data_IF_631946333864
#
_entry.id   IF_631946333864
#
_cell.length_a   1.000
_cell.length_b   1.000
_cell.length_c   1.000
_cell.angle_alpha   90.00
_cell.angle_beta   90.00
_cell.angle_gamma   90.00
#
_symmetry.space_group_name_H-M   'P 1'
#
loop_
_entity.id
_entity.type
_entity.pdbx_description
1 polymer ?
#
# COMPACT_ATOMS: atom_id res chain seq x y z
N UNK A 1 -26.07 -5.77 -34.77
CA UNK A 1 -26.02 -7.72 -35.85
C UNK A 1 -25.31 -7.92 -34.93
N UNK A 2 -25.93 -9.21 -34.80
CA UNK A 2 -25.49 -10.68 -34.46
C UNK A 2 -24.42 -11.25 -35.66
N UNK A 3 -23.05 -11.16 -35.44
CA UNK A 3 -22.53 -12.08 -36.17
C UNK A 3 -22.95 -13.76 -35.88
N UNK A 4 -23.37 -14.80 -36.82
CA UNK A 4 -23.39 -16.36 -35.79
C UNK A 4 -22.19 -16.69 -36.53
N UNK A 5 -21.74 -17.13 -34.80
CA UNK A 5 -20.93 -17.87 -34.90
C UNK A 5 -20.84 -19.64 -35.00
N UNK A 6 -20.32 -19.66 -36.31
CA UNK A 6 -20.47 -21.27 -36.58
C UNK A 6 -19.70 -22.35 -35.75
N UNK A 7 -20.15 -23.13 -35.17
CA UNK A 7 -19.64 -23.92 -34.21
C UNK A 7 -18.65 -25.09 -35.65
N UNK A 8 -17.63 -24.99 -35.42
CA UNK A 8 -17.04 -26.11 -36.76
C UNK A 8 -15.62 -26.28 -36.48
N UNK A 9 -14.50 -25.52 -35.73
CA UNK A 9 -13.20 -26.04 -36.49
C UNK A 9 -12.75 -25.95 -35.24
N UNK A 10 -12.54 -27.53 -34.66
CA UNK A 10 -11.71 -27.90 -33.96
C UNK A 10 -10.02 -27.89 -34.42
N UNK A 11 -9.31 -27.01 -33.69
CA UNK A 11 -7.47 -27.27 -33.54
C UNK A 11 -6.91 -26.14 -34.95
N UNK A 12 -7.61 -24.93 -35.14
CA UNK A 12 -6.54 -23.80 -35.75
C UNK A 12 -6.15 -22.34 -34.84
N UNK A 13 -7.08 -22.13 -33.29
CA UNK A 13 -6.95 -21.37 -32.54
C UNK A 13 -5.48 -20.79 -32.12
N UNK A 14 -4.72 -21.51 -31.64
CA UNK A 14 -3.64 -20.97 -31.46
C UNK A 14 -2.44 -20.28 -31.85
N UNK A 15 -2.32 -20.68 -33.52
CA UNK A 15 -1.38 -19.96 -34.21
C UNK A 15 -2.01 -18.39 -34.97
N UNK A 16 -3.84 -18.43 -35.20
CA UNK A 16 -4.20 -17.61 -35.87
C UNK A 16 -4.37 -16.23 -34.53
N UNK A 17 -4.21 -16.23 -33.07
CA UNK A 17 -3.89 -15.49 -32.26
C UNK A 17 -2.71 -15.02 -31.89
N UNK A 18 -2.05 -15.98 -31.89
CA UNK A 18 -0.33 -15.34 -31.77
C UNK A 18 -0.22 -14.77 -33.53
N UNK A 19 -0.70 -14.87 -34.45
CA UNK A 19 -0.41 -13.93 -35.61
C UNK A 19 -0.84 -12.52 -35.36
N UNK A 20 -2.44 -12.72 -35.01
CA UNK A 20 -2.99 -11.25 -34.55
C UNK A 20 -2.15 -10.61 -33.51
N UNK A 21 -1.52 -11.05 -32.64
CA UNK A 21 -1.04 -10.03 -31.58
C UNK A 21 0.50 -9.70 -32.05
N UNK A 22 0.36 -10.77 -32.64
CA UNK A 22 1.87 -10.10 -33.36
C UNK A 22 2.29 -9.01 -34.53
N UNK A 23 0.82 -9.67 -34.94
CA UNK A 23 0.08 -8.18 -36.49
C UNK A 23 -0.09 -6.90 -35.86
N UNK A 24 -0.60 -6.58 -34.72
CA UNK A 24 -1.07 -5.58 -33.66
C UNK A 24 0.04 -4.84 -33.29
N UNK A 25 1.03 -5.63 -32.54
CA UNK A 25 2.18 -5.45 -31.80
C UNK A 25 3.00 -4.29 -32.77
N UNK A 26 3.90 -5.42 -34.15
CA UNK A 26 4.39 -4.87 -35.10
C UNK A 26 3.64 -3.98 -36.18
N UNK A 27 2.57 -4.07 -36.52
CA UNK A 27 2.38 -2.80 -37.42
C UNK A 27 1.48 -1.54 -37.06
N UNK A 28 0.90 -1.77 -35.75
CA UNK A 28 0.43 -0.69 -35.15
C UNK A 28 1.82 0.82 -33.99
N UNK A 29 1.27 1.79 -34.47
CA UNK A 29 1.82 2.66 -33.38
C UNK A 29 1.54 2.29 -32.00
N UNK A 30 2.54 2.48 -30.89
CA UNK A 30 2.00 2.43 -29.55
C UNK A 30 0.26 2.86 -29.22
N UNK A 31 0.12 4.00 -29.73
CA UNK A 31 -0.88 5.21 -29.37
C UNK A 31 -2.35 3.99 -29.58
N UNK A 32 -1.83 3.64 -30.90
CA UNK A 32 -3.52 2.76 -31.12
C UNK A 32 -3.45 1.39 -30.69
N UNK A 33 -2.16 0.68 -30.13
CA UNK A 33 -2.37 -0.55 -29.55
C UNK A 33 -2.96 -0.24 -28.24
N UNK A 34 -2.51 0.73 -27.69
CA UNK A 34 -3.19 1.53 -25.79
C UNK A 34 -4.30 1.52 -26.00
N UNK A 35 -4.61 2.17 -27.04
CA UNK A 35 -6.40 2.37 -27.52
C UNK A 35 -7.17 1.00 -27.34
N UNK A 36 -6.25 0.00 -28.19
CA UNK A 36 -7.01 -1.76 -28.71
C UNK A 36 -7.06 -2.06 -27.13
N UNK A 37 -6.07 -1.73 -26.47
CA UNK A 37 -5.79 -2.51 -25.22
C UNK A 37 -6.75 -2.40 -23.85
N UNK A 38 -6.70 -0.89 -24.35
CA UNK A 38 -8.05 -0.32 -23.08
C UNK A 38 -9.38 -0.56 -23.41
N UNK A 39 -9.53 -1.36 -25.08
CA UNK A 39 -10.83 -1.36 -25.17
C UNK A 39 -11.25 -2.84 -25.01
N UNK A 40 -10.42 -3.74 -24.94
CA UNK A 40 -10.38 -5.27 -25.07
C UNK A 40 -10.15 -5.85 -23.46
N UNK A 41 -9.37 -4.92 -22.65
CA UNK A 41 -9.23 -5.36 -21.20
C UNK A 41 -10.24 -4.53 -20.36
N UNK A 42 -11.05 -5.11 -19.91
CA UNK A 42 -11.83 -4.43 -18.83
C UNK A 42 -11.19 -4.68 -17.46
N UNK A 43 -11.92 -3.98 -16.57
CA UNK A 43 -11.78 -3.99 -14.95
C UNK A 43 -11.52 -5.40 -14.52
N UNK A 44 -12.46 -6.38 -15.23
CA UNK A 44 -12.88 -7.46 -14.60
C UNK A 44 -11.54 -8.69 -15.39
N UNK A 45 -10.96 -8.36 -16.23
CA UNK A 45 -9.67 -8.74 -16.89
C UNK A 45 -8.04 -8.40 -16.18
N UNK A 46 -8.57 -7.24 -15.64
CA UNK A 46 -7.44 -7.04 -14.85
C UNK A 46 -7.41 -7.73 -13.85
N UNK A 47 -8.48 -7.70 -12.99
CA UNK A 47 -8.60 -8.43 -11.74
C UNK A 47 -8.23 -9.82 -11.55
N UNK A 48 -8.59 -10.60 -12.89
CA UNK A 48 -8.30 -11.94 -13.03
C UNK A 48 -7.03 -11.66 -13.32
N UNK A 49 -5.97 -10.73 -14.06
CA UNK A 49 -4.43 -11.31 -14.59
C UNK A 49 -4.41 -11.31 -12.94
N UNK A 50 -4.51 -9.87 -12.15
CA UNK A 50 -4.03 -9.77 -10.93
C UNK A 50 -3.95 -11.20 -9.53
N UNK A 51 -5.32 -11.91 -10.00
CA UNK A 51 -4.61 -12.95 -9.28
C UNK A 51 -3.96 -14.17 -9.46
N UNK A 52 -3.38 -14.17 -10.51
CA UNK A 52 -2.76 -15.07 -11.67
C UNK A 52 -1.37 -14.83 -11.17
N UNK A 53 -1.21 -13.47 -10.41
CA UNK A 53 0.39 -13.27 -10.09
C UNK A 53 0.91 -14.63 -9.50
N UNK A 54 2.54 -14.56 -9.67
CA UNK A 54 3.04 -15.94 -8.63
C UNK A 54 3.26 -15.40 -7.21
N UNK A 55 3.13 -14.38 -6.91
CA UNK A 55 3.25 -13.83 -5.60
C UNK A 55 2.21 -12.67 -5.69
N UNK A 56 1.39 -12.08 -4.48
CA UNK A 56 1.24 -11.21 -4.24
C UNK A 56 1.47 -9.66 -4.68
N UNK A 57 1.14 -8.78 -5.35
CA UNK A 57 2.23 -7.57 -5.93
C UNK A 57 1.37 -6.81 -5.28
N UNK A 58 0.06 -6.47 -5.47
CA UNK A 58 -0.95 -5.18 -4.58
C UNK A 58 -0.25 -5.36 -3.31
N UNK A 59 0.07 -6.43 -2.76
CA UNK A 59 0.75 -6.10 -1.05
C UNK A 59 1.91 -6.85 -1.20
N UNK A 60 2.77 -6.14 -1.02
CA UNK A 60 4.29 -6.82 -1.72
C UNK A 60 5.82 -6.56 -0.14
N UNK A 61 6.35 -7.35 0.61
CA UNK A 61 5.99 -8.83 0.50
C UNK A 61 5.01 -9.20 1.35
N UNK A 62 4.55 -10.44 0.39
CA UNK A 62 3.10 -11.60 0.95
C UNK A 62 3.66 -11.68 2.59
N UNK A 63 3.17 -11.69 3.22
CA UNK A 63 2.81 -12.73 4.58
C UNK A 63 1.77 -13.81 4.79
N UNK A 64 1.77 -14.95 4.84
CA UNK A 64 1.09 -15.52 5.39
C UNK A 64 1.26 -15.69 6.50
N UNK A 65 -0.15 -15.25 7.09
CA UNK A 65 -0.53 -15.26 8.40
C UNK A 65 -1.03 -14.01 9.67
N UNK A 66 -1.36 -12.80 8.60
CA UNK A 66 -1.86 -11.79 9.28
C UNK A 66 -3.10 -11.31 8.67
N UNK A 67 -3.45 -12.25 7.79
CA UNK A 67 -5.28 -11.64 7.08
C UNK A 67 -6.18 -12.01 7.73
N UNK A 68 -7.34 -11.00 8.59
CA UNK A 68 -8.24 -11.24 8.59
C UNK A 68 -9.11 -12.19 8.02
N UNK A 69 -9.81 -13.47 8.42
CA UNK A 69 -10.42 -14.08 7.88
C UNK A 69 -11.52 -14.19 6.64
N UNK A 70 -11.37 -12.45 6.57
CA UNK A 70 -12.14 -11.95 5.19
C UNK A 70 -11.51 -12.15 3.90
N UNK A 71 -10.14 -11.77 3.96
CA UNK A 71 -9.38 -12.02 2.36
C UNK A 71 -8.72 -13.19 1.94
N UNK A 72 -9.32 -14.34 2.55
CA UNK A 72 -9.04 -15.65 2.34
C UNK A 72 -9.87 -16.29 1.48
N UNK A 73 -10.66 -15.28 0.85
CA UNK A 73 -11.54 -15.72 -0.37
C UNK A 73 -11.00 -15.83 -1.82
N UNK A 74 -9.51 -15.53 -2.13
CA UNK A 74 -8.67 -15.72 -3.16
C UNK A 74 -8.29 -16.88 -3.28
N UNK A 75 -9.10 -18.18 -4.18
CA UNK A 75 -8.57 -19.15 -4.50
C UNK A 75 -6.91 -19.09 -4.61
N UNK A 76 -6.65 -19.98 -4.10
CA UNK A 76 -5.36 -20.27 -4.50
C UNK A 76 -4.92 -21.44 -5.22
N UNK A 77 -6.24 -21.50 -6.10
CA UNK A 77 -5.88 -22.24 -8.24
C UNK A 77 -5.25 -21.04 -8.27
N UNK A 78 -4.04 -21.16 -8.56
CA UNK A 78 -2.68 -20.75 -9.49
C UNK A 78 -3.66 -20.74 -10.74
N UNK A 79 -4.58 -19.66 -11.25
CA UNK A 79 -5.39 -19.57 -12.18
C UNK A 79 -4.47 -19.39 -13.35
N UNK A 80 -4.97 -20.02 -14.35
CA UNK A 80 -4.11 -19.85 -15.69
C UNK A 80 -4.42 -18.44 -16.00
N UNK A 81 -3.26 -17.76 -16.61
CA UNK A 81 -3.26 -16.25 -17.22
C UNK A 81 -4.54 -16.25 -18.16
N UNK A 82 -5.05 -14.99 -18.24
CA UNK A 82 -5.99 -15.16 -18.95
C UNK A 82 -5.33 -14.97 -20.68
N UNK A 83 -5.69 -15.66 -21.72
CA UNK A 83 -5.27 -15.95 -23.05
C UNK A 83 -4.42 -14.65 -23.69
N UNK A 84 -4.92 -13.28 -23.23
CA UNK A 84 -4.52 -12.85 -23.70
C UNK A 84 -2.84 -11.79 -23.55
N UNK A 85 -3.10 -12.34 -21.85
CA UNK A 85 -1.41 -12.63 -21.16
C UNK A 85 -1.10 -13.27 -20.90
N UNK A 86 -1.04 -14.53 -21.83
CA UNK A 86 -0.54 -16.19 -21.66
C UNK A 86 0.94 -16.03 -22.42
N UNK A 87 1.87 -15.65 -22.10
CA UNK A 87 3.33 -15.68 -23.42
C UNK A 87 3.48 -16.74 -24.16
N UNK A 88 2.94 -17.90 -23.84
CA UNK A 88 2.91 -18.74 -24.54
C UNK A 88 2.03 -19.05 -25.99
N UNK A 89 0.70 -18.32 -25.66
CA UNK A 89 -0.97 -18.52 -26.86
C UNK A 89 -0.49 -17.13 -27.64
N UNK A 90 -0.08 -16.14 -27.04
CA UNK A 90 0.28 -14.73 -27.80
C UNK A 90 1.67 -14.70 -28.00
N UNK A 91 1.95 -13.46 -29.05
CA UNK A 91 3.29 -12.69 -29.37
C UNK A 91 3.45 -12.57 -28.14
N UNK A 92 5.45 -12.50 -27.02
CA UNK A 92 5.68 -12.14 -26.02
C UNK A 92 5.49 -10.86 -25.91
N UNK A 93 5.98 -9.89 -26.97
CA UNK A 93 5.72 -8.35 -26.25
C UNK A 93 4.21 -7.87 -25.97
N UNK A 94 3.66 -8.46 -27.03
CA UNK A 94 2.15 -8.06 -26.73
C UNK A 94 1.51 -8.58 -25.50
N UNK A 95 2.22 -9.73 -24.71
CA UNK A 95 1.92 -9.80 -23.35
C UNK A 95 2.36 -9.14 -22.62
N UNK A 96 3.79 -8.81 -22.67
CA UNK A 96 4.48 -7.65 -22.13
C UNK A 96 3.55 -6.58 -21.92
N UNK A 97 3.29 -5.62 -22.64
CA UNK A 97 2.47 -4.72 -22.95
C UNK A 97 0.69 -4.73 -22.23
N UNK A 98 0.26 -5.80 -22.02
CA UNK A 98 -0.75 -6.16 -21.07
C UNK A 98 -0.30 -6.05 -19.66
N UNK A 99 0.57 -6.95 -19.55
CA UNK A 99 1.35 -6.96 -18.12
C UNK A 99 1.23 -5.28 -17.62
N UNK A 100 2.09 -4.67 -18.41
CA UNK A 100 3.16 -3.23 -18.35
C UNK A 100 1.13 -2.59 -17.96
N UNK A 101 -0.01 -2.39 -18.90
CA UNK A 101 -1.24 -1.83 -18.64
C UNK A 101 -1.92 -2.08 -17.11
N UNK A 102 -1.31 -3.54 -16.96
CA UNK A 102 -1.92 -4.07 -15.49
C UNK A 102 -1.43 -3.19 -14.28
N UNK A 103 -0.09 -2.82 -14.40
CA UNK A 103 0.68 -2.03 -13.48
C UNK A 103 0.47 -0.45 -13.12
N UNK A 104 0.28 -0.21 -14.78
CA UNK A 104 -0.35 1.43 -14.38
C UNK A 104 -2.02 1.89 -14.32
N UNK A 105 -2.65 1.01 -14.81
CA UNK A 105 -4.45 1.12 -14.28
C UNK A 105 -4.64 0.55 -13.01
N UNK A 106 -3.34 -0.40 -12.23
CA UNK A 106 -4.08 -0.50 -10.75
C UNK A 106 -3.64 0.50 -9.43
N UNK A 107 -4.46 0.76 -9.12
CA UNK A 107 -4.29 1.90 -8.03
C UNK A 107 -3.46 1.44 -6.40
N UNK A 108 -3.89 0.64 -6.46
CA UNK A 108 -3.44 0.20 -4.98
C UNK A 108 -2.46 -0.63 -4.64
N UNK A 109 -1.19 -0.49 -5.14
CA UNK A 109 -0.02 -1.25 -4.94
C UNK A 109 0.81 -0.71 -3.41
N UNK A 110 0.70 -1.79 -2.88
CA UNK A 110 1.55 -1.79 -1.02
C UNK A 110 2.63 -2.34 -0.90
N UNK A 111 3.73 -1.81 -0.42
CA UNK A 111 4.90 -2.34 0.28
C UNK A 111 4.75 -1.80 1.49
N UNK A 112 5.20 -3.43 2.00
CA UNK A 112 4.63 -3.11 3.28
C UNK A 112 6.39 -2.51 4.33
N UNK A 113 7.29 -2.57 3.63
CA UNK A 113 8.01 -2.76 3.96
C UNK A 113 9.43 -1.80 3.18
N UNK A 114 10.05 -0.48 3.52
CA UNK A 114 10.88 0.29 2.41
C UNK A 114 12.15 -0.89 1.44
N UNK A 115 12.54 -1.48 2.76
CA UNK A 115 13.50 -2.79 2.27
C UNK A 115 13.10 -3.38 0.68
N UNK A 116 11.95 -3.38 0.81
CA UNK A 116 11.50 -4.83 -0.39
C UNK A 116 11.21 -3.47 -1.69
N UNK A 117 11.26 -2.28 -1.50
CA UNK A 117 11.07 -1.98 -2.85
C UNK A 117 12.26 -2.05 -4.07
N UNK A 118 12.90 -2.07 -4.00
CA UNK A 118 14.06 -2.36 -4.50
C UNK A 118 13.57 -4.08 -5.91
N UNK A 119 13.73 -4.60 -4.91
CA UNK A 119 12.93 -6.28 -4.73
C UNK A 119 11.22 -6.28 -5.98
N UNK A 120 10.34 -5.56 -5.18
CA UNK A 120 9.32 -5.25 -5.87
C UNK A 120 9.60 -4.42 -7.61
N UNK A 121 10.31 -3.83 -7.48
CA UNK A 121 10.26 -3.07 -8.89
C UNK A 121 11.13 -3.78 -9.91
N UNK A 122 12.09 -4.80 -9.64
CA UNK A 122 12.39 -6.15 -10.54
C UNK A 122 12.38 -7.01 -10.29
N UNK A 123 10.78 -7.53 -9.93
CA UNK A 123 10.38 -8.67 -9.61
C UNK A 123 9.50 -8.71 -10.55
N UNK A 124 9.51 -9.80 -11.73
CA UNK A 124 8.39 -10.93 -12.77
C UNK A 124 7.24 -10.94 -12.21
N UNK A 125 6.33 -10.41 -11.67
CA UNK A 125 5.33 -11.20 -11.04
C UNK A 125 4.63 -12.11 -11.67
N UNK A 126 4.88 -12.33 -13.32
CA UNK A 126 3.69 -12.85 -14.21
C UNK A 126 4.50 -13.69 -14.98
N UNK A 127 5.48 -13.94 -15.02
CA UNK A 127 6.85 -14.40 -16.03
C UNK A 127 6.86 -13.77 -17.16
N UNK A 128 6.54 -13.22 -17.51
CA UNK A 128 6.52 -11.95 -19.01
C UNK A 128 7.97 -11.24 -19.76
N UNK A 129 8.33 -11.21 -18.42
CA UNK A 129 9.75 -10.16 -18.44
C UNK A 129 8.99 -8.57 -18.37
N UNK A 130 7.98 -8.51 -17.93
CA UNK A 130 7.29 -7.06 -17.51
C UNK A 130 7.72 -6.71 -16.31
N UNK A 131 8.42 -5.72 -15.69
CA UNK A 131 8.78 -5.36 -14.08
C UNK A 131 7.04 -4.32 -13.76
N UNK A 132 6.99 -4.18 -12.09
CA UNK A 132 6.63 -2.97 -12.03
C UNK A 132 7.33 -1.48 -12.03
N UNK A 133 8.58 -1.56 -12.13
CA UNK A 133 10.05 -0.83 -12.87
C UNK A 133 10.10 -0.17 -14.28
N UNK A 134 9.20 -1.05 -15.08
CA UNK A 134 9.34 -1.32 -16.58
C UNK A 134 8.16 -0.12 -16.68
N UNK A 135 7.07 -0.33 -15.98
CA UNK A 135 5.51 0.91 -15.87
C UNK A 135 5.39 2.07 -15.22
N UNK A 136 4.40 2.78 -15.95
CA UNK A 136 4.16 4.53 -15.93
C UNK A 136 2.96 4.46 -14.57
N UNK A 137 4.00 3.73 -13.34
CA UNK A 137 3.20 3.83 -11.83
C UNK A 137 2.16 5.05 -11.66
N UNK A 138 0.89 5.18 -11.36
CA UNK A 138 0.01 5.74 -10.71
C UNK A 138 -0.12 5.81 -9.13
N UNK A 139 -0.14 5.09 -8.61
CA UNK A 139 -0.23 4.94 -6.83
C UNK A 139 0.93 3.81 -6.46
N UNK A 140 1.61 4.11 -5.14
CA UNK A 140 2.55 3.47 -4.53
C UNK A 140 2.18 3.97 -3.00
N UNK A 141 2.01 3.17 -2.36
CA UNK A 141 1.75 2.70 -0.42
C UNK A 141 2.77 2.24 -0.37
N UNK A 142 4.01 2.95 1.06
CA UNK A 142 5.06 2.12 1.44
C UNK A 142 4.53 2.18 3.08
N UNK A 143 4.53 1.31 3.68
CA UNK A 143 4.47 1.01 4.71
C UNK A 143 6.04 0.98 5.56
N UNK A 144 5.91 0.95 6.75
CA UNK A 144 6.97 -0.11 7.59
C UNK A 144 6.68 0.52 9.05
N UNK A 145 7.16 -0.15 10.14
CA UNK A 145 7.30 -0.29 11.37
C UNK A 145 8.22 0.63 12.44
N UNK A 146 7.84 2.02 12.88
CA UNK A 146 8.81 3.03 13.74
C UNK A 146 9.86 2.19 14.72
N UNK A 147 9.30 1.20 15.41
CA UNK A 147 9.94 0.58 16.55
C UNK A 147 10.75 -0.29 16.45
N UNK A 148 12.00 0.12 16.99
CA UNK A 148 13.36 -0.73 16.97
C UNK A 148 12.40 -2.35 17.50
N UNK A 149 12.70 -2.98 16.86
CA UNK A 149 12.24 -3.97 17.20
C UNK A 149 13.06 -5.47 16.20
N UNK A 150 14.58 -5.97 16.29
CA UNK A 150 15.01 -6.44 15.53
C UNK A 150 14.13 -8.18 15.03
N UNK A 151 13.11 -8.17 16.34
CA UNK A 151 12.27 -9.68 16.20
C UNK A 151 11.32 -9.24 14.85
N UNK A 152 10.58 -8.31 14.69
CA UNK A 152 9.62 -7.41 13.89
C UNK A 152 10.14 -7.21 12.56
N UNK A 153 9.66 -7.80 11.38
CA UNK A 153 10.58 -8.05 10.27
C UNK A 153 9.72 -6.90 8.75
N UNK A 154 9.41 -6.12 9.77
CA UNK A 154 8.48 -4.58 9.03
C UNK A 154 9.54 -3.45 9.34
N UNK A 155 10.56 -3.70 10.65
CA UNK A 155 11.11 -2.56 10.71
C UNK A 155 11.73 -1.42 9.92
N UNK A 156 11.54 -0.43 9.90
CA UNK A 156 12.09 0.27 8.84
C UNK A 156 13.90 0.27 9.21
N UNK A 157 15.03 0.12 8.31
CA UNK A 157 16.23 0.44 8.25
C UNK A 157 16.41 1.92 8.23
N UNK A 158 16.55 2.50 8.92
CA UNK A 158 17.25 3.99 8.59
C UNK A 158 18.78 3.71 7.91
N UNK A 159 19.42 3.01 7.81
CA UNK A 159 20.97 2.79 7.10
C UNK A 159 20.65 2.62 5.79
N UNK A 160 19.64 2.22 5.26
CA UNK A 160 18.99 1.44 4.19
C UNK A 160 18.24 2.64 3.43
N UNK A 161 17.17 3.09 4.17
CA UNK A 161 16.01 3.80 3.92
C UNK A 161 16.11 4.61 2.79
N UNK A 162 17.22 5.42 2.62
CA UNK A 162 17.47 6.49 1.61
C UNK A 162 17.37 5.88 -0.12
N UNK A 163 18.48 4.55 -0.18
CA UNK A 163 18.84 3.81 -0.90
C UNK A 163 17.93 3.32 -1.40
N UNK A 164 16.89 2.24 -0.57
CA UNK A 164 15.73 1.79 -0.75
C UNK A 164 14.48 2.52 -1.57
N UNK A 165 14.27 4.23 -1.06
CA UNK A 165 13.64 5.03 -1.75
C UNK A 165 14.35 4.93 -2.97
N UNK A 166 15.93 5.54 -3.27
CA UNK A 166 16.13 6.27 -4.39
C UNK A 166 15.81 5.04 -5.53
N UNK A 167 15.74 3.77 -5.29
CA UNK A 167 14.96 2.99 -6.73
C UNK A 167 13.88 3.20 -7.48
N UNK A 168 12.99 4.49 -6.36
CA UNK A 168 11.91 4.83 -7.05
C UNK A 168 11.56 6.07 -7.98
N UNK A 169 12.92 6.59 -7.71
CA UNK A 169 13.41 8.14 -8.45
C UNK A 169 13.77 7.69 -9.73
N UNK A 170 14.83 6.40 -10.14
CA UNK A 170 14.84 5.52 -11.22
C UNK A 170 13.85 5.16 -12.43
N UNK A 171 12.66 4.96 -11.21
CA UNK A 171 11.45 4.69 -12.05
C UNK A 171 10.64 5.57 -13.00
N UNK A 172 9.61 5.18 -13.91
CA UNK A 172 8.93 5.83 -14.62
C UNK A 172 7.75 5.99 -13.59
N UNK A 173 7.15 7.34 -13.86
CA UNK A 173 6.13 7.40 -13.27
C UNK A 173 5.21 8.14 -14.22
N UNK A 174 3.95 8.02 -14.21
CA UNK A 174 2.51 8.54 -14.94
C UNK A 174 2.38 10.13 -14.25
N UNK A 175 1.65 10.48 -14.69
CA UNK A 175 1.77 12.31 -14.66
C UNK A 175 0.72 12.11 -13.55
N UNK A 176 0.94 13.09 -12.40
CA UNK A 176 0.18 12.93 -11.00
C UNK A 176 0.27 11.88 -10.16
N UNK A 177 1.35 11.48 -10.46
CA UNK A 177 1.68 9.85 -9.51
C UNK A 177 1.67 10.33 -8.02
N UNK A 178 0.82 9.25 -7.33
CA UNK A 178 0.78 9.22 -5.70
C UNK A 178 1.33 8.32 -5.21
N UNK A 179 2.21 8.97 -3.79
CA UNK A 179 3.07 8.16 -3.24
C UNK A 179 2.71 8.74 -1.59
N UNK A 180 1.97 7.35 -1.08
CA UNK A 180 1.82 7.32 0.07
C UNK A 180 2.61 6.64 1.09
N UNK A 181 3.60 7.29 1.68
CA UNK A 181 4.60 6.44 2.79
C UNK A 181 3.95 7.07 4.09
N UNK A 182 3.80 6.02 4.69
CA UNK A 182 2.89 5.51 6.06
C UNK A 182 3.94 4.87 7.12
N UNK A 183 4.60 5.59 7.97
CA UNK A 183 5.57 4.90 9.23
C UNK A 183 4.59 4.46 10.15
N UNK A 184 4.06 3.25 10.75
CA UNK A 184 3.73 3.65 12.20
C UNK A 184 4.52 2.46 13.43
N UNK A 185 4.49 3.72 14.91
CA UNK A 185 4.84 3.24 15.72
C UNK A 185 3.26 1.85 16.18
N UNK A 186 3.62 0.62 16.89
CA UNK A 186 2.56 -0.47 17.32
C UNK A 186 3.09 -0.59 19.01
N UNK A 187 3.96 0.35 19.30
CA UNK A 187 3.97 0.39 21.18
C UNK A 187 3.14 1.30 21.64
N UNK A 188 2.59 0.43 22.98
CA UNK A 188 1.55 1.52 23.67
C UNK A 188 2.77 2.04 24.46
N UNK A 189 2.57 3.23 24.01
CA UNK A 189 3.16 4.56 24.87
C UNK A 189 3.00 4.45 26.61
N UNK A 190 1.76 3.90 26.48
CA UNK A 190 1.24 3.51 28.13
C UNK A 190 2.45 2.44 29.16
N UNK A 191 2.78 1.84 27.85
CA UNK A 191 3.78 0.38 28.32
C UNK A 191 4.84 1.06 28.47
N UNK A 192 5.83 1.91 27.53
CA UNK A 192 6.85 1.96 27.11
C UNK A 192 8.06 2.86 28.30
N UNK A 193 8.93 2.22 28.48
CA UNK A 193 10.07 3.39 29.68
C UNK A 193 10.41 4.31 28.47
N UNK A 194 11.08 5.22 29.40
CA UNK A 194 11.70 6.70 28.98
C UNK A 194 12.55 5.76 27.63
N UNK A 195 13.64 5.16 27.77
CA UNK A 195 14.56 4.96 26.81
C UNK A 195 13.75 4.33 25.26
N UNK A 196 13.18 3.77 25.86
CA UNK A 196 11.84 3.15 24.64
C UNK A 196 11.38 4.85 24.08
N UNK A 197 10.50 5.73 24.61
CA UNK A 197 10.62 7.25 24.37
C UNK A 197 11.45 7.99 23.35
N UNK A 198 12.60 7.48 24.02
CA UNK A 198 13.65 8.17 23.27
C UNK A 198 14.62 7.40 21.93
N UNK A 199 14.53 6.20 21.95
CA UNK A 199 14.84 5.26 20.44
C UNK A 199 13.62 6.01 19.97
N UNK A 200 12.72 5.66 20.20
CA UNK A 200 11.34 6.37 19.02
C UNK A 200 11.30 7.83 18.39
N UNK A 201 11.76 8.44 19.45
CA UNK A 201 11.72 10.02 18.62
C UNK A 201 13.03 9.89 17.74
N UNK A 202 13.96 9.12 18.12
CA UNK A 202 15.40 9.33 17.34
C UNK A 202 15.15 8.87 16.08
N UNK A 203 14.44 7.62 15.99
CA UNK A 203 13.62 7.02 14.98
C UNK A 203 12.96 7.44 13.87
N UNK A 204 12.21 8.24 14.34
CA UNK A 204 11.05 9.22 13.70
C UNK A 204 11.95 10.44 13.30
N UNK A 205 13.04 10.63 14.35
CA UNK A 205 13.36 12.65 13.82
C UNK A 205 14.37 12.22 12.00
N UNK A 206 14.95 11.37 12.48
CA UNK A 206 16.00 10.39 11.56
C UNK A 206 15.65 9.87 10.15
N UNK A 207 14.44 8.82 10.42
CA UNK A 207 13.00 8.60 9.06
C UNK A 207 13.13 10.52 8.51
N UNK A 208 12.62 10.83 9.11
CA UNK A 208 11.96 12.30 8.56
C UNK A 208 13.55 13.33 8.05
N UNK A 209 14.76 12.95 8.71
CA UNK A 209 15.18 14.04 7.93
C UNK A 209 16.05 13.09 6.76
N UNK A 210 16.05 12.03 6.82
CA UNK A 210 16.44 11.07 5.70
C UNK A 210 15.55 11.32 4.31
N UNK A 211 13.93 11.43 4.73
CA UNK A 211 13.21 11.21 3.77
C UNK A 211 12.48 12.80 3.39
N UNK A 212 13.14 13.71 4.04
CA UNK A 212 12.53 15.19 4.05
C UNK A 212 13.47 15.88 2.38
N UNK A 213 14.58 15.57 2.11
CA UNK A 213 15.45 15.84 0.81
C UNK A 213 14.61 14.92 -0.24
N UNK A 214 14.48 13.60 0.01
CA UNK A 214 14.03 12.73 -0.99
C UNK A 214 12.74 13.21 -1.58
N UNK A 215 11.66 13.61 -0.35
CA UNK A 215 10.73 13.61 -0.75
C UNK A 215 10.77 15.11 -1.51
N UNK A 216 11.38 16.04 -1.59
CA UNK A 216 11.86 16.99 -1.88
C UNK A 216 11.62 16.84 -3.79
N UNK A 217 12.71 15.78 -3.83
CA UNK A 217 13.35 15.26 -4.92
C UNK A 217 12.11 14.84 -5.70
N UNK A 218 11.61 13.92 -5.30
CA UNK A 218 10.05 13.36 -5.69
C UNK A 218 8.80 14.16 -6.12
N UNK A 219 9.18 15.38 -5.41
CA UNK A 219 8.28 16.36 -5.95
C UNK A 219 8.75 17.27 -7.35
N UNK A 220 9.96 17.61 -7.04
CA UNK A 220 10.30 17.76 -8.44
C UNK A 220 9.74 17.38 -9.29
N UNK A 221 10.26 16.27 -9.53
CA UNK A 221 10.24 15.08 -10.38
C UNK A 221 8.32 14.59 -10.96
N UNK A 222 7.49 15.55 -10.15
CA UNK A 222 5.90 15.68 -10.01
C UNK A 222 5.03 14.60 -9.40
N UNK A 223 5.99 14.08 -8.38
CA UNK A 223 4.83 13.67 -7.85
C UNK A 223 4.10 13.78 -6.43
N UNK A 224 3.00 13.54 -6.50
CA UNK A 224 2.18 14.00 -5.12
C UNK A 224 2.51 13.05 -3.83
N UNK A 225 3.22 13.74 -2.60
CA UNK A 225 3.70 12.88 -2.01
C UNK A 225 3.00 12.99 -0.72
N UNK A 226 2.21 11.87 0.13
CA UNK A 226 1.80 12.04 1.48
C UNK A 226 3.04 11.40 2.42
N UNK A 227 3.47 12.16 3.66
CA UNK A 227 4.05 11.17 4.50
C UNK A 227 3.49 11.44 5.45
N UNK A 228 3.60 10.12 6.10
CA UNK A 228 2.89 10.18 7.70
C UNK A 228 3.48 9.47 8.99
N UNK A 229 3.79 9.47 10.01
CA UNK A 229 4.25 9.10 10.61
C UNK A 229 2.98 8.86 11.79
N UNK A 230 2.52 7.88 12.65
CA UNK A 230 1.49 7.38 13.01
C UNK A 230 1.93 6.86 14.77
N UNK A 231 1.59 6.92 16.27
CA UNK A 231 2.04 6.80 17.04
C UNK A 231 0.60 6.49 17.35
N UNK A 232 0.58 5.29 18.31
CA UNK A 232 -0.57 5.59 19.45
C UNK A 232 -1.46 6.42 19.98
N UNK A 233 -1.17 7.77 19.85
CA UNK A 233 -2.21 8.85 20.36
C UNK A 233 -2.01 10.08 19.68
N UNK A 234 -0.87 10.20 18.18
CA UNK A 234 -0.89 11.15 17.33
C UNK A 234 -0.58 11.26 15.82
N UNK A 235 -0.41 11.58 15.11
CA UNK A 235 -0.72 11.30 13.59
C UNK A 235 0.53 12.59 13.27
N UNK A 236 1.26 12.56 12.25
CA UNK A 236 2.29 13.85 12.00
C UNK A 236 2.18 13.37 10.66
N UNK A 237 2.26 14.43 10.07
CA UNK A 237 1.79 14.17 7.96
C UNK A 237 2.52 15.27 7.50
N UNK A 238 3.04 15.32 6.40
CA UNK A 238 3.51 16.23 5.50
C UNK A 238 2.75 15.66 4.26
N UNK A 239 2.44 17.23 3.83
CA UNK A 239 2.30 16.90 2.45
C UNK A 239 2.51 18.09 1.49
N UNK A 240 2.49 18.39 0.30
CA UNK A 240 2.71 19.85 -0.84
C UNK A 240 2.21 21.42 -0.16
N UNK A 241 1.68 21.13 0.89
CA UNK A 241 1.09 22.79 1.03
C UNK A 241 0.82 22.63 2.42
N UNK A 242 2.03 21.75 3.28
CA UNK A 242 1.95 22.24 4.76
C UNK A 242 2.51 20.69 5.65
N UNK A 243 2.89 21.07 6.66
CA UNK A 243 3.16 19.80 7.46
C UNK A 243 3.17 20.09 8.75
N UNK A 244 2.98 19.12 9.44
CA UNK A 244 2.95 18.96 11.48
C UNK A 244 4.30 17.98 11.63
N UNK A 245 5.26 18.10 10.63
CA UNK A 245 6.37 17.90 10.65
C UNK A 245 7.61 18.28 11.88
N UNK A 246 7.78 17.34 12.72
CA UNK A 246 8.62 18.06 14.29
C UNK A 246 10.25 18.41 13.20
N UNK A 247 11.16 19.14 13.55
CA UNK A 247 12.57 19.78 12.89
C UNK A 247 13.66 18.93 13.67
N UNK A 248 13.13 18.69 15.31
CA UNK A 248 14.75 18.45 15.99
C UNK A 248 13.84 17.10 17.09
N UNK A 249 15.45 16.29 17.08
CA UNK A 249 14.73 15.11 17.71
C UNK A 249 14.00 15.50 19.30
N UNK A 250 14.49 16.26 19.88
CA UNK A 250 13.96 16.96 21.09
C UNK A 250 12.38 17.44 20.96
N UNK A 251 12.03 18.03 19.99
CA UNK A 251 10.75 18.23 19.87
C UNK A 251 9.79 16.88 19.48
N UNK A 252 9.75 16.02 18.97
CA UNK A 252 9.65 14.77 19.14
C UNK A 252 9.10 13.92 20.53
N UNK A 253 10.33 14.12 21.12
CA UNK A 253 10.19 13.33 22.33
C UNK A 253 9.56 14.22 23.15
N UNK A 254 9.06 15.41 23.31
CA UNK A 254 8.63 16.21 24.08
C UNK A 254 6.64 16.16 23.73
N UNK A 255 6.67 16.20 22.21
CA UNK A 255 5.79 15.28 21.79
C UNK A 255 5.27 14.27 22.00
N UNK A 256 6.14 12.92 22.47
CA UNK A 256 5.47 11.72 22.29
C UNK A 256 5.39 11.83 24.19
N UNK A 257 5.91 12.49 25.05
CA UNK A 257 5.74 12.73 26.67
C UNK A 257 4.70 12.98 26.89
N UNK A 258 4.04 14.48 25.88
CA UNK A 258 3.36 15.10 25.97
C UNK A 258 1.63 14.30 26.03
N UNK A 259 1.83 13.36 24.75
CA UNK A 259 0.74 12.08 24.06
C UNK A 259 0.98 11.22 25.46
N UNK A 260 1.99 10.80 26.35
CA UNK A 260 1.93 9.98 27.41
C UNK A 260 0.98 10.51 28.33
N UNK A 261 1.40 11.69 29.03
CA UNK A 261 0.90 12.56 30.19
C UNK A 261 -0.60 12.69 29.85
N UNK A 262 -0.91 12.96 28.89
CA UNK A 262 -2.65 12.86 28.27
C UNK A 262 -3.30 11.56 28.16
N UNK A 263 -2.66 10.84 27.77
CA UNK A 263 -3.09 9.20 27.93
C UNK A 263 -3.25 8.98 29.76
N UNK A 264 -2.66 8.84 30.14
CA UNK A 264 -2.67 8.62 31.71
C UNK A 264 -3.76 9.48 32.44
N UNK A 265 -4.19 10.80 32.64
CA UNK A 265 -4.96 11.62 32.81
C UNK A 265 -6.30 11.08 32.52
N UNK A 266 -6.61 10.41 31.11
CA UNK A 266 -7.52 9.62 30.81
C UNK A 266 -7.83 8.08 31.38
N UNK A 267 -6.85 7.65 31.47
CA UNK A 267 -7.11 6.59 31.96
C UNK A 267 -7.23 6.26 33.72
N UNK A 268 -6.91 7.58 34.21
CA UNK A 268 -7.01 7.67 35.88
C UNK A 268 -9.09 8.31 35.96
N UNK A 269 -9.00 8.99 34.97
CA UNK A 269 -10.19 9.20 34.57
C UNK A 269 -11.09 8.47 34.60
N UNK A 270 -11.04 7.71 33.84
CA UNK A 270 -12.01 5.80 33.41
C UNK A 270 -11.65 5.28 34.62
N UNK A 271 -10.70 4.97 35.35
CA UNK A 271 -10.61 4.23 36.24
C UNK A 271 -11.24 4.99 37.83
N UNK A 272 -11.12 6.19 37.75
CA UNK A 272 -11.80 6.68 38.98
C UNK A 272 -13.32 6.65 38.45
N UNK A 273 -14.43 6.70 37.84
CA UNK A 273 -15.56 6.56 37.01
C UNK A 273 -15.73 4.90 36.91
N UNK A 274 -14.79 4.04 36.99
CA UNK A 274 -15.05 2.70 37.26
C UNK A 274 -15.59 2.58 38.78
N UNK A 275 -14.22 2.80 39.64
CA UNK A 275 -14.25 2.85 40.97
C UNK A 275 -15.71 3.35 41.73
N UNK A 276 -16.07 4.27 40.97
CA UNK A 276 -17.41 4.97 41.89
C UNK A 276 -18.30 3.79 42.50
N UNK A 277 -18.78 3.89 43.46
CA UNK A 277 -19.64 2.54 43.73
C UNK A 277 -21.33 2.92 42.79
N UNK A 278 -21.36 1.93 42.28
CA UNK A 278 -23.02 1.73 41.74
C UNK A 278 -23.84 2.29 42.78
N UNK A 279 -24.19 3.38 43.09
CA UNK A 279 -24.85 3.74 43.83
C UNK A 279 -26.29 3.71 43.06
N UNK A 280 -27.27 2.65 43.28
CA UNK A 280 -28.60 2.15 43.43
C UNK A 280 -29.36 3.35 42.73
N UNK A 281 -28.93 3.94 41.57
CA UNK A 281 -30.25 4.46 40.56
C UNK A 281 -30.55 3.28 40.06
N UNK A 282 -31.80 3.19 40.71
CA UNK A 282 -33.15 2.26 39.80
C UNK A 282 -33.91 2.97 38.89
N UNK A 283 -32.92 3.69 37.61
CA UNK A 283 -33.68 4.12 36.63
C UNK A 283 -33.43 3.80 35.16
N UNK A 284 -34.16 2.79 34.95
CA UNK A 284 -34.37 2.43 33.26
C UNK A 284 -33.20 1.85 32.39
N UNK A 285 -33.47 1.17 31.56
CA UNK A 285 -31.87 0.52 30.63
C UNK A 285 -32.04 1.56 30.04
N UNK A 286 -31.01 2.58 29.99
CA UNK A 286 -29.99 3.53 29.00
C UNK A 286 -28.90 2.74 28.75
N UNK A 287 -28.86 2.89 27.19
CA UNK A 287 -27.53 1.52 26.56
C UNK A 287 -26.47 2.55 25.90
N UNK A 288 -25.92 3.28 26.88
CA UNK A 288 -25.17 4.65 26.72
C UNK A 288 -23.59 4.09 27.00
N UNK A 289 -23.35 3.27 27.79
CA UNK A 289 -21.83 2.71 28.06
C UNK A 289 -20.96 2.20 27.24
N UNK A 290 -21.08 1.73 26.88
CA UNK A 290 -20.50 0.34 26.10
C UNK A 290 -20.24 1.09 24.55
N UNK A 291 -20.57 2.36 23.80
CA UNK A 291 -20.10 3.16 23.14
C UNK A 291 -18.77 3.57 22.69
N UNK A 292 -18.17 3.94 23.83
CA UNK A 292 -16.81 4.72 24.28
C UNK A 292 -15.62 4.04 24.00
N UNK A 293 -15.48 2.64 24.30
CA UNK A 293 -14.48 1.88 24.02
C UNK A 293 -14.59 1.21 22.82
N UNK A 294 -15.50 1.41 22.23
CA UNK A 294 -15.55 0.83 20.57
C UNK A 294 -15.07 2.46 19.31
N UNK A 295 -15.69 3.27 19.96
CA UNK A 295 -15.13 4.59 19.27
C UNK A 295 -13.07 4.63 19.13
N UNK A 296 -12.78 4.65 20.51
CA UNK A 296 -11.49 5.33 20.61
C UNK A 296 -10.67 3.83 20.43
N UNK A 297 -10.89 2.54 20.10
CA UNK A 297 -10.68 1.73 19.58
C UNK A 297 -10.37 1.82 17.83
N UNK A 298 -11.72 2.10 17.65
CA UNK A 298 -11.87 1.90 15.98
C UNK A 298 -11.07 3.32 15.37
N UNK A 299 -11.35 4.57 16.01
CA UNK A 299 -10.09 5.67 15.73
C UNK A 299 -8.39 5.59 15.99
N UNK A 300 -8.51 4.37 16.58
CA UNK A 300 -6.74 4.17 16.67
C UNK A 300 -6.36 3.22 15.59
N UNK A 301 -6.93 2.30 15.68
CA UNK A 301 -6.44 0.40 14.95
C UNK A 301 -7.04 0.16 14.10
N UNK A 302 -8.85 1.53 13.25
CA UNK A 302 -9.11 1.09 12.06
C UNK A 302 -10.25 1.98 11.31
N UNK A 303 -8.06 2.73 10.88
CA UNK A 303 -8.38 3.30 9.47
C UNK A 303 -8.54 2.45 8.90
N UNK A 304 -9.95 1.94 8.30
CA UNK A 304 -10.79 1.28 6.89
C UNK A 304 -10.11 2.00 5.48
N UNK A 305 -9.55 1.36 5.16
CA UNK A 305 -8.81 1.89 3.53
C UNK A 305 -9.81 2.26 2.84
N UNK A 306 -11.14 1.48 3.32
CA UNK A 306 -12.55 1.96 2.60
C UNK A 306 -12.47 3.94 3.13
N UNK A 307 -12.24 4.33 4.06
CA UNK A 307 -12.70 5.94 4.19
C UNK A 307 -11.50 6.55 3.51
N UNK A 308 -10.84 6.35 2.80
CA UNK A 308 -9.93 6.83 1.65
C UNK A 308 -10.57 6.95 0.31
N UNK A 309 -11.39 6.49 -0.23
CA UNK A 309 -12.09 6.11 -1.25
C UNK A 309 -13.07 7.09 -1.78
N UNK A 310 -13.26 8.56 -0.79
CA UNK A 310 -14.13 9.43 -1.11
C UNK A 310 -13.41 10.66 -0.82
N UNK A 311 -12.69 10.64 -1.38
CA UNK A 311 -11.88 12.30 -1.81
C UNK A 311 -11.05 12.04 -2.86
#
# INVERSE_FOLDING_TARGET
MKVPFSPGSKAKRPASLFNLTKAVHTRLPRELRDMIYQYIITKFDISRIEICADVRFDRFPYRHGQEPQEYRTYPTVKGQLPIIAEAKLVYPSFAQEIVELVYEVQRDLWIDMSSAIPVFLNTDFFGTGCTPGHASLKKLHISGLLDFNERLPNCIHLDTLRADCDALLDCKWARGFELDVVFRSELGISHSGEDHMLALAHTMFTAWSILKPWITAAQLRGARVLFMMITMGKTYQYTKDGHNMLETEDEWLNSLRATLRGSHEVNRTMNYIRQQPRNSQKTGPSQSGLDVFGWLYKSCFCIHPKDWCNR
#
